data_IF_594789481096
#
_entry.id   IF_594789481096
#
_cell.length_a   1.000
_cell.length_b   1.000
_cell.length_c   1.000
_cell.angle_alpha   90.00
_cell.angle_beta   90.00
_cell.angle_gamma   90.00
#
_symmetry.space_group_name_H-M   'P 1'
#
loop_
_entity.id
_entity.type
_entity.pdbx_description
1 polymer ?
#
# COMPACT_ATOMS: atom_id res chain seq x y z
N UNK A 1 -74.44 -66.92 -36.96
CA UNK A 1 -75.39 -67.04 -36.11
C UNK A 1 -75.40 -67.64 -35.09
N UNK A 2 -74.76 -68.43 -33.46
CA UNK A 2 -75.02 -67.31 -32.58
C UNK A 2 -73.75 -67.19 -31.94
N UNK A 3 -73.66 -66.27 -31.06
CA UNK A 3 -72.77 -65.68 -30.11
C UNK A 3 -71.47 -67.03 -29.44
N UNK A 4 -70.23 -66.34 -28.66
CA UNK A 4 -69.56 -66.83 -27.56
C UNK A 4 -69.24 -65.73 -27.02
N UNK A 5 -69.56 -66.01 -25.61
CA UNK A 5 -69.36 -65.18 -24.37
C UNK A 5 -67.67 -65.78 -23.72
N UNK A 6 -67.04 -65.09 -23.96
CA UNK A 6 -65.98 -65.46 -22.88
C UNK A 6 -65.02 -64.00 -22.26
N UNK A 7 -65.25 -64.52 -21.00
CA UNK A 7 -64.26 -63.56 -19.61
C UNK A 7 -64.11 -62.13 -19.71
N UNK A 8 -64.33 -61.39 -18.71
CA UNK A 8 -63.95 -59.64 -18.71
C UNK A 8 -62.12 -60.28 -17.99
N UNK A 9 -61.31 -59.28 -18.74
CA UNK A 9 -59.87 -59.55 -17.86
C UNK A 9 -59.69 -58.05 -17.02
N UNK A 10 -59.61 -58.56 -16.18
CA UNK A 10 -58.84 -56.83 -14.98
C UNK A 10 -58.16 -55.97 -15.81
N UNK A 11 -58.09 -54.67 -16.20
CA UNK A 11 -57.56 -53.36 -16.50
C UNK A 11 -56.68 -53.08 -15.70
N UNK A 12 -55.56 -53.32 -15.68
CA UNK A 12 -54.31 -52.71 -15.08
C UNK A 12 -53.80 -50.85 -14.65
N UNK A 13 -53.79 -50.44 -13.61
CA UNK A 13 -53.61 -48.84 -13.29
C UNK A 13 -52.29 -48.50 -13.70
N UNK A 14 -52.20 -46.94 -14.78
CA UNK A 14 -51.12 -46.96 -15.16
C UNK A 14 -50.15 -46.36 -14.50
N UNK A 15 -48.88 -46.34 -14.66
CA UNK A 15 -47.73 -45.97 -13.39
C UNK A 15 -47.48 -44.84 -13.30
N UNK A 16 -47.58 -43.74 -12.08
CA UNK A 16 -47.68 -42.54 -11.96
C UNK A 16 -46.30 -42.22 -12.84
N UNK A 17 -46.52 -40.67 -13.30
CA UNK A 17 -44.99 -40.19 -13.92
C UNK A 17 -44.07 -39.32 -12.57
N UNK A 18 -43.45 -39.63 -12.54
CA UNK A 18 -42.12 -38.92 -11.93
C UNK A 18 -42.59 -37.22 -11.13
N UNK A 19 -43.16 -36.49 -10.62
CA UNK A 19 -43.40 -35.24 -9.89
C UNK A 19 -41.84 -34.54 -10.24
N UNK A 20 -42.46 -33.49 -10.71
CA UNK A 20 -41.10 -32.08 -11.19
C UNK A 20 -40.77 -31.85 -9.74
N UNK A 21 -39.56 -31.83 -9.55
CA UNK A 21 -38.90 -31.09 -8.07
C UNK A 21 -39.01 -29.67 -8.43
N UNK A 22 -40.37 -29.18 -7.68
CA UNK A 22 -41.14 -27.59 -7.48
C UNK A 22 -39.55 -26.54 -7.02
N UNK A 23 -39.07 -25.51 -7.57
CA UNK A 23 -38.63 -24.97 -7.60
C UNK A 23 -38.42 -24.57 -6.00
N UNK A 24 -37.58 -24.81 -4.55
CA UNK A 24 -37.52 -23.99 -3.38
C UNK A 24 -38.43 -22.80 -3.59
N UNK A 25 -39.13 -22.83 -2.72
CA UNK A 25 -40.04 -21.49 -2.02
C UNK A 25 -39.07 -20.32 -1.75
N UNK A 26 -39.04 -19.28 -2.51
CA UNK A 26 -39.01 -17.92 -2.36
C UNK A 26 -38.90 -17.77 -0.62
N UNK A 27 -37.33 -18.07 -0.04
CA UNK A 27 -37.54 -17.36 1.42
C UNK A 27 -37.97 -16.08 1.12
N UNK A 28 -39.05 -15.47 1.70
CA UNK A 28 -38.80 -14.03 1.86
C UNK A 28 -37.70 -13.65 2.46
N UNK A 29 -36.75 -12.77 1.26
CA UNK A 29 -35.96 -11.74 1.90
C UNK A 29 -36.61 -10.85 2.51
N UNK A 30 -35.80 -10.04 3.58
CA UNK A 30 -36.21 -8.87 4.23
C UNK A 30 -36.06 -7.99 3.23
N UNK A 31 -36.84 -7.91 1.93
CA UNK A 31 -36.47 -6.64 1.22
C UNK A 31 -37.90 -5.97 1.97
N UNK A 32 -36.88 -4.90 3.10
CA UNK A 32 -37.80 -4.02 3.87
C UNK A 32 -37.26 -2.94 4.69
N UNK A 33 -36.08 -4.13 5.47
CA UNK A 33 -34.91 -2.97 5.46
C UNK A 33 -33.96 -2.17 4.54
N UNK A 34 -34.23 -1.56 4.14
CA UNK A 34 -32.92 -0.80 2.95
C UNK A 34 -32.10 -0.12 3.79
N UNK A 35 -31.31 -1.12 4.16
CA UNK A 35 -29.52 -1.46 4.10
C UNK A 35 -29.61 -0.11 3.32
N UNK A 36 -29.25 1.22 3.51
CA UNK A 36 -28.39 1.80 2.70
C UNK A 36 -27.01 1.21 2.00
N UNK A 37 -27.30 0.72 0.80
CA UNK A 37 -26.17 0.11 0.36
C UNK A 37 -25.40 1.08 -0.76
N UNK A 38 -24.37 1.58 -0.46
CA UNK A 38 -23.77 2.36 -1.47
C UNK A 38 -22.37 2.31 -1.50
N UNK A 39 -22.23 2.42 -2.74
CA UNK A 39 -20.14 2.29 -3.10
C UNK A 39 -19.63 3.07 -1.84
N UNK A 40 -20.16 4.04 -1.36
CA UNK A 40 -19.57 4.67 0.22
C UNK A 40 -19.38 3.84 1.15
N UNK A 41 -20.97 3.16 1.60
CA UNK A 41 -21.17 2.21 2.71
C UNK A 41 -20.22 0.84 2.37
N UNK A 42 -20.17 0.66 1.24
CA UNK A 42 -19.25 -0.77 1.16
C UNK A 42 -17.39 -0.48 1.13
N UNK A 43 -16.60 0.71 0.94
CA UNK A 43 -15.48 1.15 0.80
C UNK A 43 -15.21 1.11 2.43
N UNK A 44 -16.14 2.20 2.52
CA UNK A 44 -16.34 2.69 4.46
C UNK A 44 -16.01 1.00 5.32
N UNK A 45 -16.38 0.46 5.06
CA UNK A 45 -16.64 -1.25 5.69
C UNK A 45 -15.30 -1.64 5.51
N UNK A 46 -14.72 -1.94 3.98
CA UNK A 46 -13.93 -2.31 3.41
C UNK A 46 -12.53 -1.52 4.13
N UNK A 47 -12.36 -0.47 4.38
CA UNK A 47 -11.70 0.46 5.28
C UNK A 47 -11.66 0.17 6.83
N UNK A 48 -12.62 0.11 7.24
CA UNK A 48 -12.98 -0.64 8.83
C UNK A 48 -12.23 -1.73 9.34
N UNK A 49 -12.79 -2.93 8.05
CA UNK A 49 -11.72 -4.26 7.77
C UNK A 49 -10.00 -4.04 7.80
N UNK A 50 -9.78 -3.11 6.63
CA UNK A 50 -8.31 -3.24 6.58
C UNK A 50 -7.62 -2.58 8.18
N UNK A 51 -7.51 -2.58 9.15
CA UNK A 51 -7.36 -1.87 10.90
C UNK A 51 -6.91 -3.14 11.32
N UNK A 52 -7.60 -4.42 10.36
CA UNK A 52 -7.37 -5.48 11.19
C UNK A 52 -6.97 -7.01 9.88
N UNK A 53 -6.48 -7.35 8.97
CA UNK A 53 -6.55 -7.90 8.37
C UNK A 53 -6.28 -7.06 6.62
N UNK A 54 -5.10 -7.73 6.20
CA UNK A 54 -4.37 -7.16 4.80
C UNK A 54 -5.56 -7.12 3.79
N UNK A 55 -5.38 -5.96 3.31
CA UNK A 55 -6.28 -5.62 2.12
C UNK A 55 -6.67 -7.03 1.09
N UNK A 56 -5.47 -7.00 0.49
CA UNK A 56 -5.87 -8.32 -0.36
C UNK A 56 -6.76 -9.40 -0.04
N UNK A 57 -6.87 -9.90 1.77
CA UNK A 57 -7.81 -10.50 2.09
C UNK A 57 -9.19 -10.36 2.10
N UNK A 58 -9.50 -8.50 2.18
CA UNK A 58 -11.51 -8.53 2.20
C UNK A 58 -11.61 -9.00 0.29
N UNK A 59 -12.90 -9.85 0.79
CA UNK A 59 -13.23 -10.10 -0.46
C UNK A 59 -14.89 -10.12 -0.50
N UNK A 60 -15.04 -9.91 -2.24
CA UNK A 60 -16.54 -9.26 -2.43
C UNK A 60 -17.60 -9.67 -1.68
N UNK A 61 -17.17 -11.40 -1.37
CA UNK A 61 -18.44 -12.30 -0.81
C UNK A 61 -18.73 -11.87 0.79
N UNK A 62 -17.10 -11.62 1.49
CA UNK A 62 -17.40 -11.41 2.50
C UNK A 62 -18.25 -9.80 3.14
N UNK A 63 -17.93 -9.07 2.21
CA UNK A 63 -18.29 -7.59 2.08
C UNK A 63 -20.03 -7.99 1.97
N UNK A 64 -20.76 -8.52 1.05
CA UNK A 64 -21.89 -8.65 0.97
C UNK A 64 -22.65 -9.65 2.33
N UNK A 65 -21.72 -10.36 2.86
CA UNK A 65 -22.22 -10.86 4.15
C UNK A 65 -22.37 -10.15 5.06
N UNK A 66 -21.47 -9.20 5.22
CA UNK A 66 -21.78 -8.00 6.28
C UNK A 66 -22.79 -6.97 5.95
N UNK A 67 -23.28 -6.59 4.80
CA UNK A 67 -24.39 -6.35 4.51
C UNK A 67 -26.06 -6.85 4.11
N UNK A 68 -25.66 -8.17 4.52
CA UNK A 68 -26.71 -8.99 4.49
C UNK A 68 -27.43 -8.80 2.97
N UNK A 69 -26.63 -8.61 1.80
CA UNK A 69 -27.15 -8.91 0.46
C UNK A 69 -26.28 -10.21 -0.14
N UNK A 70 -26.94 -10.48 -1.33
CA UNK A 70 -26.43 -11.36 -2.42
C UNK A 70 -24.44 -10.22 -2.78
N UNK A 71 -23.95 -11.29 -3.22
CA UNK A 71 -22.28 -10.46 -3.91
C UNK A 71 -22.54 -10.25 -5.34
N UNK A 72 -23.98 -9.92 -5.81
CA UNK A 72 -24.53 -9.32 -7.38
C UNK A 72 -24.15 -8.27 -6.80
N UNK A 73 -24.90 -7.89 -5.53
CA UNK A 73 -25.51 -6.26 -5.66
C UNK A 73 -24.14 -5.06 -5.36
N UNK A 74 -22.90 -6.01 -4.69
CA UNK A 74 -21.75 -5.43 -4.04
C UNK A 74 -20.80 -5.04 -5.80
N UNK A 75 -21.36 -6.26 -6.52
CA UNK A 75 -20.97 -5.85 -7.82
C UNK A 75 -21.04 -4.69 -8.66
N UNK A 76 -22.58 -4.84 -8.50
CA UNK A 76 -23.57 -3.67 -8.96
C UNK A 76 -23.07 -1.94 -8.15
N UNK A 77 -22.61 -2.30 -7.10
CA UNK A 77 -22.56 -0.65 -6.83
C UNK A 77 -21.12 0.02 -6.83
N UNK A 78 -20.07 -1.42 -6.35
CA UNK A 78 -18.68 -1.11 -6.13
C UNK A 78 -18.28 -1.29 -7.61
N UNK A 79 -18.27 -2.76 -8.18
CA UNK A 79 -17.29 -3.34 -9.23
C UNK A 79 -16.88 -4.30 -9.06
N UNK A 80 -15.64 -4.76 -9.66
CA UNK A 80 -14.88 -5.43 -9.62
C UNK A 80 -13.86 -5.26 -7.83
N UNK A 81 -12.52 -6.18 -7.73
CA UNK A 81 -11.85 -6.04 -6.99
C UNK A 81 -10.75 -5.32 -7.02
N UNK A 82 -10.52 -4.73 -8.48
CA UNK A 82 -9.75 -3.73 -8.40
C UNK A 82 -10.45 -1.92 -8.13
N UNK A 83 -11.28 -2.29 -8.46
CA UNK A 83 -12.59 -0.63 -8.10
C UNK A 83 -12.30 -0.86 -6.44
N UNK A 84 -12.45 -1.39 -5.52
CA UNK A 84 -12.51 -2.05 -4.27
C UNK A 84 -11.05 -1.29 -3.52
N UNK A 85 -9.94 -2.24 -4.20
CA UNK A 85 -8.93 -2.20 -4.20
C UNK A 85 -8.51 0.04 -4.13
N UNK A 86 -8.81 -0.11 -5.19
CA UNK A 86 -8.12 1.56 -5.90
C UNK A 86 -9.32 2.45 -4.98
N UNK A 87 -10.60 2.14 -4.60
CA UNK A 87 -11.24 3.09 -3.79
C UNK A 87 -10.76 3.12 -2.13
N UNK A 88 -10.21 2.14 -1.92
CA UNK A 88 -9.61 1.80 -0.04
C UNK A 88 -8.39 2.89 -0.30
N UNK A 89 -7.64 2.86 -1.81
CA UNK A 89 -5.92 3.20 -1.22
C UNK A 89 -6.28 4.81 -1.75
N UNK A 90 -7.64 5.37 -2.19
CA UNK A 90 -7.92 6.79 -2.63
C UNK A 90 -8.53 7.02 -1.40
N UNK A 91 -8.86 6.37 -0.06
CA UNK A 91 -9.48 7.08 0.97
C UNK A 91 -7.82 7.11 1.94
N UNK A 92 -7.12 6.18 1.65
CA UNK A 92 -5.95 6.37 2.50
C UNK A 92 -5.22 7.83 1.70
N UNK A 93 -5.47 7.86 0.68
CA UNK A 93 -4.36 9.10 0.66
C UNK A 93 -5.07 10.19 0.70
N UNK A 94 -6.55 10.30 0.44
CA UNK A 94 -7.48 11.20 0.83
C UNK A 94 -6.73 11.69 2.75
N UNK A 95 -6.51 10.80 3.49
CA UNK A 95 -6.47 10.68 4.46
C UNK A 95 -5.29 11.55 5.36
N UNK A 96 -3.79 11.32 4.30
CA UNK A 96 -3.22 11.61 4.63
C UNK A 96 -3.03 13.71 3.91
N UNK A 97 -3.31 13.35 2.57
CA UNK A 97 -3.81 14.67 2.42
C UNK A 97 -4.66 15.80 3.42
N UNK A 98 -5.46 15.12 3.59
CA UNK A 98 -6.63 16.39 4.62
C UNK A 98 -5.51 16.45 5.90
N UNK A 99 -4.81 15.62 6.20
CA UNK A 99 -4.08 16.40 7.68
C UNK A 99 -2.63 17.16 7.34
N UNK A 100 -2.26 17.24 6.02
CA UNK A 100 -1.23 17.79 5.46
C UNK A 100 -1.58 19.90 5.62
N UNK A 101 -0.21 20.49 6.26
CA UNK A 101 -0.28 21.69 6.86
C UNK A 101 0.00 22.28 5.20
N UNK A 102 -0.15 23.24 5.25
CA UNK A 102 0.43 24.14 3.57
C UNK A 102 1.96 24.41 3.57
N UNK A 103 2.20 24.65 2.41
CA UNK A 103 3.47 24.60 1.94
C UNK A 103 4.66 25.91 2.93
N UNK A 104 5.40 25.27 3.53
CA UNK A 104 5.86 26.89 3.93
C UNK A 104 7.22 27.15 3.07
N UNK A 105 7.78 26.87 2.33
CA UNK A 105 8.71 27.02 1.44
C UNK A 105 9.85 26.37 2.03
N UNK A 106 9.97 25.81 3.22
CA UNK A 106 11.09 25.57 3.22
C UNK A 106 10.74 24.46 3.46
N UNK A 107 11.79 23.49 2.42
CA UNK A 107 11.05 22.07 1.78
C UNK A 107 11.64 21.09 2.54
N UNK A 108 12.78 21.24 3.60
CA UNK A 108 13.07 20.33 4.37
C UNK A 108 12.03 19.71 5.39
N UNK A 109 11.87 20.95 6.02
CA UNK A 109 10.64 20.68 7.31
C UNK A 109 9.24 20.27 6.22
N UNK A 110 8.86 20.92 5.30
CA UNK A 110 7.50 20.52 4.98
C UNK A 110 7.83 19.06 4.58
N UNK A 111 9.01 18.22 3.72
CA UNK A 111 8.79 17.05 3.62
C UNK A 111 9.03 16.21 4.55
N UNK A 112 9.80 16.55 5.75
CA UNK A 112 9.98 15.76 7.61
C UNK A 112 8.21 15.56 7.55
N UNK A 113 7.48 16.74 7.35
CA UNK A 113 6.03 16.76 8.24
C UNK A 113 5.11 15.90 7.57
N UNK A 114 5.49 16.03 6.27
CA UNK A 114 4.64 15.49 5.06
C UNK A 114 4.69 13.44 5.38
N UNK A 115 6.30 13.38 5.42
CA UNK A 115 6.96 11.83 5.62
C UNK A 115 6.40 11.56 7.21
N UNK A 116 6.70 12.04 8.01
CA UNK A 116 6.30 11.76 9.36
C UNK A 116 4.43 11.56 9.91
N UNK A 117 3.88 12.09 8.79
CA UNK A 117 2.12 12.21 8.91
C UNK A 117 2.20 11.26 8.36
N UNK A 118 2.53 10.92 7.34
CA UNK A 118 2.48 9.42 5.98
C UNK A 118 2.65 8.22 6.70
N UNK A 119 3.38 8.36 8.07
CA UNK A 119 3.88 7.24 8.43
C UNK A 119 3.00 7.00 9.46
N UNK A 120 2.14 8.01 10.21
CA UNK A 120 1.22 7.92 11.27
C UNK A 120 -0.36 7.62 10.86
N UNK A 121 -0.39 7.73 9.70
CA UNK A 121 -1.46 7.18 8.83
C UNK A 121 -1.78 6.00 8.14
N UNK A 122 -0.27 5.29 8.24
CA UNK A 122 0.02 4.20 7.74
C UNK A 122 0.18 3.32 8.99
N UNK A 123 0.42 3.31 9.92
CA UNK A 123 0.20 2.79 11.50
C UNK A 123 -1.00 2.90 12.24
N UNK A 124 -2.26 3.51 11.05
CA UNK A 124 -3.04 3.34 11.86
C UNK A 124 -4.02 2.71 10.75
N UNK A 125 -3.37 2.53 9.44
CA UNK A 125 -4.03 1.22 8.56
C UNK A 125 -3.24 0.07 8.22
N UNK A 126 -2.75 -0.40 9.11
CA UNK A 126 -1.76 -1.97 8.67
C UNK A 126 -2.23 -2.57 7.78
N UNK A 127 -3.32 -3.02 7.17
CA UNK A 127 -3.69 -3.83 6.36
C UNK A 127 -3.53 -2.78 5.10
N UNK A 128 -3.56 -1.91 5.01
CA UNK A 128 -3.40 -1.10 3.62
C UNK A 128 -1.51 -1.30 3.60
N UNK A 129 -1.02 -0.60 4.97
CA UNK A 129 0.40 -0.87 4.84
C UNK A 129 1.08 -2.33 4.45
N UNK A 130 0.49 -3.35 4.50
CA UNK A 130 1.07 -4.58 4.49
C UNK A 130 0.74 -4.72 2.74
N UNK A 131 -0.70 -4.62 1.87
CA UNK A 131 -0.86 -4.54 0.79
C UNK A 131 0.23 -3.75 -0.48
N UNK A 132 0.10 -2.53 0.21
CA UNK A 132 1.24 -1.60 -0.56
C UNK A 132 2.89 -1.76 -0.64
N UNK A 133 3.53 -2.97 0.50
CA UNK A 133 4.45 -2.94 0.10
C UNK A 133 4.27 -4.25 -0.50
N UNK A 134 3.55 -5.12 -0.99
CA UNK A 134 3.57 -6.46 -1.59
C UNK A 134 3.40 -6.43 -3.32
N UNK A 135 2.37 -5.25 -3.03
CA UNK A 135 1.56 -4.87 -4.46
C UNK A 135 1.76 -3.51 -5.23
N UNK A 136 2.36 -3.08 -6.55
CA UNK A 136 2.52 -2.05 -7.04
C UNK A 136 1.08 -1.24 -7.93
N UNK A 137 -0.13 -2.40 -8.04
CA UNK A 137 -0.55 -2.10 -9.00
C UNK A 137 -2.12 -1.01 -7.77
N UNK A 138 -1.89 0.19 -8.11
CA UNK A 138 -2.87 1.32 -7.49
C UNK A 138 -1.89 1.81 -6.16
N UNK A 139 -0.79 1.74 -6.26
CA UNK A 139 0.10 1.74 -5.00
C UNK A 139 0.80 3.87 -5.52
N UNK A 140 0.64 4.52 -5.93
CA UNK A 140 0.58 5.82 -7.11
C UNK A 140 -0.54 6.60 -7.16
N UNK A 141 -1.38 6.18 -8.17
CA UNK A 141 -2.78 6.60 -8.43
C UNK A 141 -4.11 5.59 -8.76
N UNK A 142 -5.01 5.80 -8.67
CA UNK A 142 -5.95 5.39 -8.33
C UNK A 142 -6.65 5.91 -9.47
N UNK A 143 -7.66 4.33 -9.84
CA UNK A 143 -8.76 4.78 -10.52
C UNK A 143 -9.97 4.85 -10.42
N UNK A 144 -10.43 5.93 -10.63
CA UNK A 144 -11.26 7.44 -9.75
C UNK A 144 -12.61 7.34 -10.86
N UNK A 145 -13.39 7.76 -10.24
CA UNK A 145 -15.28 7.47 -11.59
C UNK A 145 -14.62 9.15 -11.75
N UNK A 146 -15.23 9.20 -13.17
CA UNK A 146 -15.27 10.94 -13.59
C UNK A 146 -16.06 12.06 -12.30
N UNK A 147 -15.06 13.13 -12.41
CA UNK A 147 -15.21 13.95 -11.24
C UNK A 147 -14.75 13.82 -9.81
N UNK A 148 -14.59 12.56 -9.79
CA UNK A 148 -13.60 12.24 -8.12
C UNK A 148 -12.57 12.69 -8.39
N UNK A 149 -11.73 12.76 -7.22
CA UNK A 149 -10.43 13.48 -7.07
C UNK A 149 -9.28 11.98 -6.99
N UNK A 150 -8.18 11.80 -7.88
CA UNK A 150 -7.49 10.58 -7.26
C UNK A 150 -6.50 11.28 -6.78
N UNK A 151 -6.61 11.44 -5.56
CA UNK A 151 -5.97 11.46 -4.01
C UNK A 151 -4.40 11.12 -3.96
N UNK A 152 -4.12 9.74 -4.95
CA UNK A 152 -2.87 9.30 -5.05
C UNK A 152 -2.11 10.29 -6.04
N UNK A 153 -2.79 11.24 -6.98
CA UNK A 153 -1.84 12.22 -7.53
C UNK A 153 -1.90 13.63 -7.19
N UNK A 154 -3.11 13.79 -6.27
CA UNK A 154 -2.93 15.16 -5.61
C UNK A 154 -1.08 15.13 -4.31
N UNK A 155 -1.05 13.77 -4.00
CA UNK A 155 -0.31 13.47 -3.01
C UNK A 155 0.98 13.63 -3.64
N UNK A 156 1.35 12.98 -4.30
CA UNK A 156 2.53 13.33 -5.22
C UNK A 156 2.69 14.04 -5.56
N UNK A 157 1.58 15.02 -6.42
CA UNK A 157 2.06 16.47 -6.60
C UNK A 157 2.14 17.32 -5.88
N UNK A 158 2.05 17.61 -4.59
CA UNK A 158 1.97 18.01 -3.06
C UNK A 158 3.50 17.77 -2.60
N UNK A 159 3.84 16.42 -2.40
CA UNK A 159 5.35 15.86 -2.17
C UNK A 159 6.21 16.38 -2.98
N UNK A 160 6.06 16.53 -4.31
CA UNK A 160 7.33 16.83 -5.62
C UNK A 160 7.50 17.90 -5.56
N UNK A 161 6.15 18.75 -4.93
CA UNK A 161 6.21 20.04 -5.16
C UNK A 161 7.34 21.03 -3.74
N UNK A 162 6.81 19.98 -2.53
CA UNK A 162 7.44 20.41 -1.43
C UNK A 162 9.39 20.28 -1.38
N UNK A 163 9.48 18.79 -2.28
CA UNK A 163 11.02 19.07 -2.59
C UNK A 163 11.36 20.25 -3.74
N UNK A 164 10.76 20.58 -4.66
CA UNK A 164 10.85 21.36 -5.52
C UNK A 164 11.66 22.31 -4.74
N UNK A 165 10.57 23.23 -3.58
CA UNK A 165 10.87 24.03 -2.85
C UNK A 165 12.58 24.47 -2.61
N UNK A 166 13.50 22.97 -3.09
CA UNK A 166 14.26 22.89 -2.47
C UNK A 166 15.75 24.02 -3.02
N UNK A 167 15.01 23.71 -4.63
CA UNK A 167 15.70 24.47 -5.89
C UNK A 167 16.96 22.87 -6.29
N UNK A 168 15.60 21.76 -6.36
CA UNK A 168 16.55 20.54 -6.91
C UNK A 168 16.18 20.18 -8.53
N UNK A 169 16.90 20.04 -9.31
CA UNK A 169 16.69 19.58 -10.66
C UNK A 169 15.51 18.27 -10.68
N UNK A 170 14.55 18.12 -11.77
CA UNK A 170 13.90 17.25 -12.11
C UNK A 170 14.15 15.66 -11.66
N UNK A 171 15.24 15.45 -12.13
CA UNK A 171 15.67 14.24 -11.94
C UNK A 171 16.03 13.65 -10.26
N UNK A 172 16.69 14.73 -9.32
CA UNK A 172 16.72 14.57 -8.02
C UNK A 172 15.55 14.70 -7.35
N UNK A 173 14.68 15.48 -7.64
CA UNK A 173 13.33 15.31 -7.12
C UNK A 173 12.49 14.11 -7.53
N UNK A 174 12.23 13.34 -8.03
CA UNK A 174 11.54 12.45 -9.01
C UNK A 174 12.75 11.23 -8.04
N UNK A 175 13.83 11.36 -8.08
CA UNK A 175 14.89 10.40 -6.79
C UNK A 175 14.89 10.43 -5.57
N UNK A 176 14.78 11.45 -5.79
CA UNK A 176 14.14 12.25 -3.72
C UNK A 176 13.10 11.49 -3.39
N UNK A 177 11.85 11.80 -4.00
CA UNK A 177 10.44 11.18 -4.02
C UNK A 177 11.00 9.71 -4.19
N UNK A 178 11.01 8.95 -5.05
CA UNK A 178 11.15 7.64 -5.11
C UNK A 178 11.92 6.77 -3.84
N UNK A 179 12.60 7.51 -3.40
CA UNK A 179 14.05 6.63 -2.00
C UNK A 179 13.18 7.48 -0.71
N UNK A 180 12.45 7.89 -0.81
CA UNK A 180 11.13 8.93 0.33
C UNK A 180 10.10 7.56 0.50
N UNK A 181 9.55 7.69 -0.71
CA UNK A 181 8.49 6.23 -0.46
C UNK A 181 8.80 5.14 -0.53
N UNK A 182 10.32 4.89 -1.29
CA UNK A 182 10.89 3.14 -0.22
C UNK A 182 10.93 3.34 0.63
N UNK A 183 11.73 4.21 1.60
CA UNK A 183 11.54 3.86 2.98
C UNK A 183 10.44 3.72 4.07
N UNK A 184 9.90 4.99 3.33
CA UNK A 184 7.97 5.08 3.83
C UNK A 184 7.14 3.71 4.32
N UNK A 185 7.76 2.80 3.00
CA UNK A 185 6.80 1.57 2.60
C UNK A 185 7.86 0.28 3.65
N UNK A 186 8.90 0.54 3.39
CA UNK A 186 9.53 -0.44 4.66
C UNK A 186 9.30 -0.24 5.66
N UNK A 187 9.30 0.93 6.28
CA UNK A 187 9.09 1.41 7.86
C UNK A 187 7.92 1.19 8.01
N UNK A 188 6.82 2.02 7.19
CA UNK A 188 5.33 1.18 7.68
C UNK A 188 5.17 -0.21 7.41
N UNK A 189 5.72 -1.55 6.67
CA UNK A 189 5.71 -2.80 6.58
C UNK A 189 6.18 -2.98 8.06
N UNK A 190 7.55 -2.53 8.07
CA UNK A 190 7.99 -3.52 9.51
C UNK A 190 7.70 -3.45 10.85
N UNK A 191 6.47 -1.83 10.52
CA UNK A 191 5.51 -1.61 12.22
C UNK A 191 4.39 -2.72 11.73
N UNK A 192 3.46 -2.16 10.54
CA UNK A 192 2.35 -3.16 10.56
C UNK A 192 2.57 -4.82 10.74
N UNK A 193 3.87 -5.32 10.90
CA UNK A 193 3.58 -6.75 10.51
C UNK A 193 5.19 -6.96 12.29
N UNK A 194 5.08 -5.96 12.66
CA UNK A 194 5.81 -6.00 14.30
C UNK A 194 6.88 -7.18 13.65
N UNK A 195 7.46 -6.12 13.01
CA UNK A 195 9.36 -6.94 12.04
C UNK A 195 10.75 -5.98 13.25
N UNK A 196 10.10 -5.13 14.29
CA UNK A 196 11.01 -4.46 14.74
C UNK A 196 11.29 -5.34 16.22
N UNK A 197 12.87 -5.37 16.07
CA UNK A 197 13.48 -5.77 17.45
C UNK A 197 12.86 -5.69 18.70
N UNK A 198 12.03 -4.68 18.98
CA UNK A 198 11.59 -4.31 20.17
C UNK A 198 10.28 -5.14 20.42
N UNK A 199 9.82 -5.48 19.47
CA UNK A 199 8.50 -6.60 19.85
C UNK A 199 9.21 -7.81 20.08
N UNK A 200 10.41 -8.36 19.87
CA UNK A 200 10.73 -9.86 20.18
C UNK A 200 12.03 -9.35 21.11
N UNK A 201 11.89 -8.84 22.28
CA UNK A 201 13.75 -8.25 22.89
C UNK A 201 13.92 -8.75 23.29
N UNK A 202 13.08 -9.77 24.51
CA UNK A 202 13.55 -10.89 25.32
C UNK A 202 14.29 -11.79 24.37
N UNK A 203 13.96 -12.31 23.60
CA UNK A 203 14.53 -13.43 22.35
C UNK A 203 15.49 -13.12 21.98
N UNK A 204 15.73 -11.87 21.50
CA UNK A 204 16.52 -11.21 20.74
C UNK A 204 18.23 -10.89 22.13
N UNK A 205 17.85 -10.65 22.68
CA UNK A 205 18.74 -10.36 24.64
C UNK A 205 19.29 -12.10 24.52
N UNK A 206 17.87 -13.03 24.56
CA UNK A 206 18.70 -14.12 25.59
C UNK A 206 19.66 -15.14 23.92
N UNK A 207 19.30 -14.54 22.88
CA UNK A 207 20.18 -15.15 21.83
C UNK A 207 21.51 -14.66 21.55
N UNK A 208 21.40 -13.24 21.85
CA UNK A 208 22.67 -12.23 21.89
C UNK A 208 23.67 -12.99 23.39
N UNK A 209 22.68 -13.05 24.60
CA UNK A 209 23.67 -13.38 25.68
C UNK A 209 24.26 -14.78 25.75
N UNK A 210 23.47 -15.90 24.62
CA UNK A 210 24.00 -17.20 24.43
C UNK A 210 25.14 -17.37 23.81
N UNK A 211 25.70 -16.33 23.40
CA UNK A 211 27.03 -16.99 22.03
C UNK A 211 28.58 -15.95 22.88
N UNK A 212 29.57 -16.89 22.15
CA UNK A 212 30.55 -16.48 23.01
C UNK A 212 31.08 -14.90 22.44
N UNK A 213 31.61 -13.78 23.23
CA UNK A 213 31.88 -12.25 23.14
C UNK A 213 33.24 -12.66 22.25
N UNK A 214 34.10 -13.30 22.27
CA UNK A 214 35.13 -13.54 21.38
C UNK A 214 34.79 -14.23 19.72
N UNK A 215 33.86 -14.73 19.95
CA UNK A 215 33.26 -15.28 18.79
C UNK A 215 32.68 -14.49 17.40
N UNK A 216 31.86 -13.27 18.78
CA UNK A 216 30.86 -12.85 18.32
C UNK A 216 30.86 -11.25 18.51
N UNK A 217 31.93 -10.57 18.45
CA UNK A 217 32.20 -9.38 19.47
C UNK A 217 31.02 -7.98 18.97
N UNK A 218 30.96 -8.17 17.82
CA UNK A 218 30.11 -6.92 17.05
C UNK A 218 28.42 -7.47 17.39
N UNK A 219 28.45 -8.62 17.61
CA UNK A 219 26.67 -9.10 18.45
C UNK A 219 26.34 -8.39 19.37
N UNK A 220 27.46 -9.06 20.48
CA UNK A 220 27.47 -8.79 21.69
C UNK A 220 27.82 -7.26 21.92
N UNK A 221 28.38 -6.28 21.66
CA UNK A 221 28.37 -4.96 21.58
C UNK A 221 27.01 -4.13 21.58
N UNK A 222 26.25 -4.46 19.88
CA UNK A 222 25.13 -3.59 19.38
C UNK A 222 23.97 -4.59 20.76
N UNK A 223 23.76 -5.55 21.61
CA UNK A 223 23.25 -6.35 21.99
C UNK A 223 21.77 -5.52 22.60
N UNK A 224 22.11 -5.07 23.49
CA UNK A 224 21.37 -4.30 24.17
C UNK A 224 20.78 -2.67 23.28
N UNK A 225 21.23 -2.50 22.53
CA UNK A 225 20.77 -0.84 22.28
C UNK A 225 20.15 -1.78 20.75
N UNK A 226 20.51 -2.83 20.19
CA UNK A 226 19.62 -3.51 18.82
C UNK A 226 18.28 -4.01 19.59
N UNK A 227 18.52 -4.62 20.56
CA UNK A 227 16.91 -5.29 21.10
C UNK A 227 15.93 -4.14 21.29
N UNK A 228 16.22 -3.23 21.62
CA UNK A 228 15.48 -1.98 21.95
C UNK A 228 15.10 -0.87 20.76
N UNK A 229 15.61 -1.09 19.65
CA UNK A 229 15.11 -0.44 18.53
C UNK A 229 13.37 -0.29 18.15
N UNK A 230 13.01 0.60 18.44
CA UNK A 230 11.23 1.07 18.22
C UNK A 230 11.06 1.73 16.79
N UNK A 231 10.10 1.70 16.20
CA UNK A 231 9.40 2.88 15.25
C UNK A 231 10.00 3.62 15.95
N UNK A 232 9.59 4.71 16.51
CA UNK A 232 9.65 6.04 16.86
C UNK A 232 11.60 6.32 16.57
N UNK A 233 12.20 5.39 16.88
CA UNK A 233 13.99 6.04 16.94
C UNK A 233 14.50 5.66 15.50
N UNK A 234 14.09 4.03 14.88
CA UNK A 234 14.38 3.82 13.77
C UNK A 234 13.54 4.70 12.59
N UNK A 235 12.82 4.96 12.93
CA UNK A 235 11.98 5.99 11.91
C UNK A 235 12.41 7.21 11.70
N UNK A 236 12.47 7.91 12.85
CA UNK A 236 13.61 9.20 12.68
C UNK A 236 14.79 9.53 12.22
N UNK A 237 15.17 8.40 12.52
CA UNK A 237 16.74 8.46 12.49
C UNK A 237 17.22 8.02 10.52
N UNK A 238 16.16 7.30 10.40
CA UNK A 238 16.06 6.84 9.10
C UNK A 238 15.71 7.88 8.03
N UNK A 239 14.56 8.75 8.41
CA UNK A 239 13.89 9.82 7.83
C UNK A 239 14.86 10.90 7.86
N UNK A 240 16.01 11.17 9.04
CA UNK A 240 16.78 12.27 9.04
C UNK A 240 18.04 11.82 7.90
N UNK A 241 18.88 10.65 8.32
CA UNK A 241 19.77 10.11 7.09
C UNK A 241 19.42 10.54 5.74
N UNK A 242 18.23 9.75 5.31
CA UNK A 242 17.52 10.00 3.78
C UNK A 242 17.74 11.15 3.24
N UNK A 243 17.52 11.76 4.05
CA UNK A 243 17.17 13.75 3.97
C UNK A 243 18.53 14.23 3.74
N UNK A 244 19.01 13.95 4.46
CA UNK A 244 20.70 14.45 4.68
C UNK A 244 21.23 14.01 3.03
N UNK A 245 21.27 12.91 3.10
CA UNK A 245 21.42 12.25 1.74
C UNK A 245 21.15 13.18 0.37
N UNK A 246 19.75 13.25 0.58
CA UNK A 246 18.99 14.28 -0.43
C UNK A 246 19.43 15.67 -0.62
N UNK A 247 20.01 16.16 0.50
CA UNK A 247 20.48 17.58 0.49
C UNK A 247 21.67 17.49 0.36
N UNK A 248 22.47 16.57 0.45
CA UNK A 248 24.64 16.54 0.36
C UNK A 248 24.07 16.70 -1.77
N UNK A 249 23.03 16.08 -2.62
CA UNK A 249 23.47 16.30 -3.68
C UNK A 249 23.17 18.03 -4.52
N UNK A 250 23.02 18.73 -3.42
CA UNK A 250 23.16 20.41 -3.97
C UNK A 250 25.18 20.48 -3.92
N UNK A 251 25.80 19.82 -2.93
CA UNK A 251 27.08 19.87 -2.58
C UNK A 251 27.85 19.38 -3.83
N UNK A 252 27.69 18.10 -4.49
CA UNK A 252 27.81 17.85 -5.31
C UNK A 252 27.91 18.44 -7.10
N UNK A 253 27.39 18.79 -7.01
CA UNK A 253 26.48 19.78 -8.34
C UNK A 253 26.87 20.93 -8.47
N UNK A 254 27.60 21.58 -6.97
CA UNK A 254 28.69 22.08 -6.79
C UNK A 254 30.27 22.27 -6.99
N UNK A 255 30.42 21.05 -6.74
CA UNK A 255 32.27 20.51 -6.86
C UNK A 255 32.09 20.54 -8.31
N UNK A 256 30.90 19.63 -9.58
CA UNK A 256 31.04 19.47 -10.62
C UNK A 256 31.27 20.40 -11.76
N UNK A 257 30.43 21.24 -11.07
CA UNK A 257 30.84 23.00 -11.78
C UNK A 257 32.43 23.39 -12.03
N UNK A 258 32.97 23.13 -10.73
CA UNK A 258 34.51 24.12 -11.21
C UNK A 258 35.34 23.39 -12.18
N UNK A 259 35.50 24.58 -13.26
CA UNK A 259 36.62 24.06 -14.11
C UNK A 259 37.93 23.56 -13.95
N UNK A 260 38.52 22.57 -14.45
CA UNK A 260 39.48 21.52 -13.69
C UNK A 260 40.88 23.29 -14.01
N UNK A 261 41.27 24.07 -13.17
CA UNK A 261 42.34 24.85 -13.79
C UNK A 261 43.35 24.58 -14.56
N UNK A 262 43.36 24.91 -15.77
CA UNK A 262 44.31 24.55 -17.04
C UNK A 262 45.52 24.86 -16.65
N UNK A 263 46.33 23.79 -16.74
CA UNK A 263 47.70 23.68 -16.54
C UNK A 263 48.10 24.50 -18.13
N UNK A 264 48.74 25.29 -17.64
CA UNK A 264 49.65 26.18 -18.27
C UNK A 264 50.87 25.21 -19.54
N UNK A 265 49.92 25.07 -20.42
CA UNK A 265 50.99 24.47 -21.22
C UNK A 265 52.01 25.66 -22.29
N UNK A 266 53.58 25.19 -21.74
CA UNK A 266 54.30 25.86 -22.30
C UNK A 266 54.79 25.38 -23.65
N UNK A 267 55.10 26.30 -24.47
CA UNK A 267 55.44 26.19 -26.17
C UNK A 267 56.56 25.54 -26.32
N UNK A 268 56.45 24.61 -26.79
CA UNK A 268 58.00 24.15 -27.10
C UNK A 268 58.31 24.43 -28.43
N UNK A 269 59.71 25.32 -28.68
CA UNK A 269 60.56 25.55 -29.93
C UNK A 269 60.25 24.88 -30.66
N UNK A 270 60.52 24.83 -32.16
CA UNK A 270 60.94 24.13 -33.34
C UNK A 270 62.15 24.34 -33.88
N UNK A 271 62.84 22.83 -33.94
CA UNK A 271 64.15 22.61 -33.88
C UNK A 271 64.41 22.92 -35.59
N UNK A 272 65.04 23.53 -35.71
CA UNK A 272 65.80 23.89 -37.23
C UNK A 272 66.55 22.59 -37.67
N UNK A 273 66.27 21.89 -38.53
CA UNK A 273 67.18 20.60 -39.47
C UNK A 273 67.80 21.48 -40.72
N UNK A 274 69.02 21.28 -40.86
CA UNK A 274 69.58 21.77 -42.45
C UNK A 274 69.44 20.01 -43.12
N UNK A 275 69.18 20.97 -44.47
CA UNK A 275 69.93 19.95 -45.54
C UNK A 275 69.36 21.01 -46.65
#
# INVERSE_FOLDING_TARGET
MPAAKKSATVAESPPAMPRRRGRPPKTDSPIGAEATLSRVAILQRAIELTKTMPLDQISMVQLAKDFGVAPGLIHYYLGGRDQLVSGVLNDYYRQRLGRLSSLTGDWRRDVESFVRLSFQVAIENPGVSIYVASHNRFRLFQDVQPGETDYGMEFFNRMTSAIMQGGFNADQVALGYHLLAQYLVSASMAEASRQLPAYHQAFIENKLESVSPLQYPGARFVSKSFSRLSSETAFEEGLRMTLDGIEGWKRDAGLATMPAASGAATPRKPRARKA
#
